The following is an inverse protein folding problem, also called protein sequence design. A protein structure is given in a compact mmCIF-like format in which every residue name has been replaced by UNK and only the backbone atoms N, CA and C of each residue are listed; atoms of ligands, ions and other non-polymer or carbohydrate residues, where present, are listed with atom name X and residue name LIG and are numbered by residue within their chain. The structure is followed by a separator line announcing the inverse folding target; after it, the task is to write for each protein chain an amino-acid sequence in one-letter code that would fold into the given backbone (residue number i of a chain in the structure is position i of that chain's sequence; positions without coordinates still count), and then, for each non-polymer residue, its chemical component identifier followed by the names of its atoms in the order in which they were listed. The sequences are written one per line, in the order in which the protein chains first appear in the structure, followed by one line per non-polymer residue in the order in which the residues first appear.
data_IF_316531075889
#
_entry.id   IF_316531075889
#
_cell.length_a   1.000
_cell.length_b   1.000
_cell.length_c   1.000
_cell.angle_alpha   90.00
_cell.angle_beta   90.00
_cell.angle_gamma   90.00
#
_symmetry.space_group_name_H-M   'P 1'
#
loop_
_entity.id
_entity.type
_entity.pdbx_description
1 polymer ?
#
# COMPACT_ATOMS: atom_id res chain seq x y z
N UNK A 1 -52.47 -5.44 -28.10
CA UNK A 1 -52.40 -6.47 -26.91
C UNK A 1 -50.99 -7.12 -26.98
N UNK A 2 -49.99 -6.97 -26.71
CA UNK A 2 -48.39 -7.72 -26.81
C UNK A 2 -48.27 -9.07 -26.33
N UNK A 3 -48.74 -10.44 -26.67
CA UNK A 3 -48.70 -11.18 -26.23
C UNK A 3 -47.47 -11.29 -25.31
N UNK A 4 -47.36 -11.86 -24.24
CA UNK A 4 -45.93 -12.11 -23.34
C UNK A 4 -45.63 -13.28 -23.88
N UNK A 5 -44.61 -13.43 -24.56
CA UNK A 5 -43.83 -14.88 -25.44
C UNK A 5 -43.58 -15.67 -24.31
N UNK A 6 -44.07 -17.02 -24.84
CA UNK A 6 -43.73 -17.76 -23.90
C UNK A 6 -42.38 -18.20 -23.18
N UNK A 7 -42.30 -17.64 -21.90
CA UNK A 7 -40.91 -18.05 -21.33
C UNK A 7 -40.61 -19.46 -20.92
N UNK A 8 -39.67 -20.51 -22.12
CA UNK A 8 -39.74 -21.55 -22.26
C UNK A 8 -38.39 -21.69 -21.57
N UNK A 9 -38.60 -22.00 -20.02
CA UNK A 9 -37.89 -22.51 -18.96
C UNK A 9 -37.52 -24.38 -19.33
N UNK A 10 -36.62 -24.71 -19.17
CA UNK A 10 -36.08 -26.29 -19.89
C UNK A 10 -37.14 -26.81 -18.64
N UNK A 11 -37.44 -28.30 -18.97
CA UNK A 11 -37.77 -28.66 -18.23
C UNK A 11 -37.18 -29.26 -17.51
N UNK A 12 -36.90 -28.96 -15.90
CA UNK A 12 -35.81 -29.62 -14.87
C UNK A 12 -34.97 -28.30 -14.06
N UNK A 13 -35.26 -27.26 -14.59
CA UNK A 13 -34.66 -25.92 -14.27
C UNK A 13 -36.01 -24.55 -13.83
N UNK A 14 -35.81 -24.55 -11.48
CA UNK A 14 -36.59 -23.74 -11.73
C UNK A 14 -36.15 -22.07 -12.11
N UNK A 15 -35.08 -22.15 -12.56
CA UNK A 15 -34.44 -20.30 -12.96
C UNK A 15 -33.91 -20.08 -11.77
N UNK A 16 -33.50 -21.22 -10.63
CA UNK A 16 -32.72 -20.53 -9.46
C UNK A 16 -31.13 -20.74 -9.67
N UNK A 17 -30.88 -22.01 -10.33
CA UNK A 17 -29.83 -22.41 -11.18
C UNK A 17 -28.70 -21.15 -11.92
N UNK A 18 -29.88 -20.26 -12.42
CA UNK A 18 -29.76 -18.99 -13.28
C UNK A 18 -29.19 -17.99 -12.40
N UNK A 19 -29.49 -17.43 -11.08
CA UNK A 19 -29.31 -17.01 -10.33
C UNK A 19 -28.24 -17.17 -9.35
N UNK A 20 -27.98 -18.44 -9.06
CA UNK A 20 -26.63 -18.98 -8.57
C UNK A 20 -25.41 -18.94 -9.22
N UNK A 21 -25.39 -19.27 -10.77
CA UNK A 21 -24.53 -19.04 -11.00
C UNK A 21 -24.08 -17.38 -11.54
N UNK A 22 -24.90 -16.61 -11.71
CA UNK A 22 -24.62 -15.29 -11.59
C UNK A 22 -23.97 -14.65 -10.49
N UNK A 23 -24.58 -15.49 -9.38
CA UNK A 23 -23.86 -14.97 -7.84
C UNK A 23 -22.47 -15.63 -7.44
N UNK A 24 -22.06 -16.20 -8.24
CA UNK A 24 -21.03 -17.30 -8.36
C UNK A 24 -20.14 -16.69 -9.15
N UNK A 25 -20.27 -16.30 -10.21
CA UNK A 25 -19.79 -15.34 -11.37
C UNK A 25 -19.27 -14.13 -10.93
N UNK A 26 -19.80 -13.15 -10.39
CA UNK A 26 -19.70 -12.09 -9.65
C UNK A 26 -18.88 -12.07 -8.58
N UNK A 27 -18.55 -13.13 -7.47
CA UNK A 27 -17.66 -13.89 -6.76
C UNK A 27 -16.17 -13.41 -7.52
N UNK A 28 -16.05 -14.55 -8.39
CA UNK A 28 -14.90 -14.43 -9.14
C UNK A 28 -14.54 -13.37 -9.48
N UNK A 29 -15.35 -12.74 -10.45
CA UNK A 29 -14.97 -11.41 -11.19
C UNK A 29 -14.59 -10.51 -9.56
N UNK A 30 -14.79 -10.26 -8.59
CA UNK A 30 -14.73 -9.18 -7.91
C UNK A 30 -13.07 -9.43 -6.94
N UNK A 31 -13.16 -10.86 -6.92
CA UNK A 31 -11.88 -12.06 -6.58
C UNK A 31 -10.65 -11.51 -7.28
N UNK A 32 -10.79 -11.69 -8.70
CA UNK A 32 -10.05 -11.67 -9.79
C UNK A 32 -9.77 -9.89 -9.93
N UNK A 33 -10.48 -9.07 -9.68
CA UNK A 33 -10.49 -7.51 -10.09
C UNK A 33 -9.65 -7.26 -8.84
N UNK A 34 -10.14 -7.33 -7.29
CA UNK A 34 -9.32 -7.33 -6.34
C UNK A 34 -7.42 -7.78 -6.52
N UNK A 35 -7.61 -8.75 -6.50
CA UNK A 35 -6.35 -9.70 -7.00
C UNK A 35 -5.67 -8.75 -7.73
N UNK A 36 -5.90 -8.51 -9.21
CA UNK A 36 -5.17 -7.22 -9.66
C UNK A 36 -4.48 -6.17 -8.99
N UNK A 37 -5.71 -5.50 -8.77
CA UNK A 37 -5.40 -4.20 -8.20
C UNK A 37 -4.54 -4.17 -6.86
N UNK A 38 -4.82 -5.27 -6.38
CA UNK A 38 -3.49 -5.39 -4.97
C UNK A 38 -1.99 -5.58 -5.57
N UNK A 39 -2.08 -6.57 -6.42
CA UNK A 39 -0.93 -6.37 -7.67
C UNK A 39 -0.30 -5.05 -7.65
N UNK A 40 -1.13 -4.23 -8.77
CA UNK A 40 -0.44 -2.88 -8.91
C UNK A 40 -0.46 -2.25 -7.63
N UNK A 41 -1.12 -2.10 -6.32
CA UNK A 41 -0.52 -1.58 -4.93
C UNK A 41 0.70 -2.16 -4.67
N UNK A 42 0.83 -3.39 -5.11
CA UNK A 42 2.16 -4.10 -4.30
C UNK A 42 3.70 -2.76 -5.65
N UNK A 43 2.82 -3.47 -6.83
CA UNK A 43 4.28 -2.81 -7.98
C UNK A 43 4.68 -1.56 -7.29
N UNK A 44 3.12 -0.17 -7.17
CA UNK A 44 3.79 1.01 -6.89
C UNK A 44 4.30 0.92 -5.61
N UNK A 45 4.22 0.10 -4.20
CA UNK A 45 4.83 0.11 -3.18
C UNK A 45 6.49 -0.17 -3.56
N UNK A 46 6.66 -0.86 -4.42
CA UNK A 46 8.06 -1.52 -4.84
C UNK A 46 8.91 0.26 -5.25
N UNK A 47 8.37 0.40 -6.38
CA UNK A 47 8.54 1.98 -6.52
C UNK A 47 9.06 3.06 -5.87
N UNK A 48 8.48 2.59 -5.03
CA UNK A 48 8.28 4.11 -3.19
C UNK A 48 9.77 3.39 -2.95
N UNK A 49 9.75 1.34 -2.60
CA UNK A 49 10.85 1.08 -1.85
C UNK A 49 11.94 1.50 -2.03
N UNK A 50 11.93 1.56 -3.46
CA UNK A 50 13.32 1.88 -4.53
C UNK A 50 13.47 3.40 -4.02
N UNK A 51 12.61 4.38 -3.96
CA UNK A 51 12.73 5.77 -4.23
C UNK A 51 13.58 6.00 -2.39
N UNK A 52 13.29 5.49 -1.62
CA UNK A 52 13.64 5.11 -0.21
C UNK A 52 14.78 4.91 -0.25
N UNK A 53 15.04 3.62 -0.76
CA UNK A 53 16.54 2.76 -1.00
C UNK A 53 17.47 3.25 -1.73
N UNK A 54 17.37 4.57 -2.60
CA UNK A 54 18.18 5.35 -3.47
C UNK A 54 18.71 6.89 -2.15
N UNK A 55 17.53 6.99 -1.61
CA UNK A 55 17.78 8.01 -0.20
C UNK A 55 18.22 7.01 0.30
N UNK A 56 18.48 5.92 1.47
CA UNK A 56 19.13 5.15 2.38
C UNK A 56 20.65 4.53 1.78
N UNK A 57 20.53 4.51 0.73
CA UNK A 57 21.78 3.87 -0.46
C UNK A 57 22.79 4.76 0.39
N UNK A 58 22.96 6.55 0.35
CA UNK A 58 24.06 7.07 1.11
C UNK A 58 24.45 6.22 2.57
N UNK A 59 23.67 6.25 3.48
CA UNK A 59 24.20 5.94 4.65
C UNK A 59 24.78 4.25 4.79
N UNK A 60 24.20 3.74 3.91
CA UNK A 60 24.38 2.16 3.71
C UNK A 60 26.11 2.03 3.16
N UNK A 61 26.39 2.89 2.06
CA UNK A 61 27.43 2.86 1.55
C UNK A 61 28.79 3.43 2.53
N UNK A 62 28.63 4.50 3.73
CA UNK A 62 29.31 4.78 4.25
C UNK A 62 29.22 3.54 5.58
N UNK A 63 28.57 3.06 5.83
CA UNK A 63 28.93 1.77 6.84
C UNK A 63 29.55 0.77 6.25
N UNK A 64 29.26 0.42 4.97
CA UNK A 64 30.26 -0.41 4.18
C UNK A 64 31.89 0.17 3.70
N UNK A 65 32.31 1.64 3.99
CA UNK A 65 33.37 2.04 4.04
C UNK A 65 33.27 2.63 2.73
N UNK A 66 32.58 2.37 2.00
CA UNK A 66 32.55 2.93 0.72
C UNK A 66 31.92 4.29 0.08
N UNK A 67 33.26 5.04 -0.30
CA UNK A 67 33.25 6.56 -0.47
C UNK A 67 32.81 6.81 -1.97
N UNK A 68 31.34 7.19 -2.62
CA UNK A 68 31.29 7.67 -3.34
C UNK A 68 31.48 9.46 -3.67
N UNK A 69 31.94 9.94 -4.33
CA UNK A 69 32.21 11.61 -4.05
C UNK A 69 30.66 12.49 -4.30
N UNK A 70 29.97 11.80 -5.57
CA UNK A 70 29.34 12.15 -6.08
C UNK A 70 27.80 12.25 -5.26
N UNK A 71 27.92 11.46 -4.56
CA UNK A 71 26.84 11.00 -3.34
C UNK A 71 26.74 12.00 -1.92
N UNK A 72 28.35 11.59 -1.87
CA UNK A 72 28.24 12.65 -0.04
C UNK A 72 28.21 14.18 -0.95
N UNK A 73 28.48 14.86 -2.05
CA UNK A 73 28.43 16.45 -2.36
C UNK A 73 26.24 16.08 -2.66
N UNK A 74 26.27 15.38 -2.62
CA UNK A 74 24.53 15.52 -2.61
C UNK A 74 24.02 15.58 -1.34
N UNK A 75 25.10 15.69 0.19
CA UNK A 75 24.73 16.06 1.56
C UNK A 75 23.35 15.05 1.72
N UNK A 76 22.87 13.95 1.52
CA UNK A 76 21.74 13.71 1.87
C UNK A 76 21.40 13.40 3.57
N UNK A 77 20.65 14.05 4.24
CA UNK A 77 20.20 14.04 5.54
C UNK A 77 20.34 12.90 5.63
N UNK A 78 20.61 12.63 7.03
CA UNK A 78 21.24 11.09 7.72
C UNK A 78 19.55 10.29 7.79
N UNK A 79 19.35 9.32 7.36
CA UNK A 79 18.04 8.34 7.90
C UNK A 79 17.45 8.53 9.37
N UNK A 80 16.37 8.83 9.55
CA UNK A 80 15.53 8.43 10.94
C UNK A 80 15.59 6.78 11.13
N UNK A 81 15.49 6.23 12.49
CA UNK A 81 14.90 4.77 12.38
C UNK A 81 13.62 4.69 11.76
N UNK A 82 12.46 5.22 11.32
CA UNK A 82 11.06 4.88 10.71
C UNK A 82 11.55 4.29 9.41
N UNK A 83 12.49 5.15 8.80
CA UNK A 83 12.44 4.92 6.96
C UNK A 83 13.09 3.62 6.95
N UNK A 84 14.24 2.83 7.67
CA UNK A 84 14.65 1.30 7.67
C UNK A 84 13.25 0.60 8.33
N UNK A 85 12.76 1.30 9.43
CA UNK A 85 11.50 -0.03 9.84
C UNK A 85 10.73 0.35 8.43
N UNK A 86 10.21 1.14 7.96
CA UNK A 86 9.00 1.16 6.82
C UNK A 86 9.82 -0.06 5.91
N UNK A 87 10.60 0.50 5.14
CA UNK A 87 11.29 -0.70 4.66
C UNK A 87 11.36 -2.30 4.38
N UNK A 88 11.15 -2.42 5.72
CA UNK A 88 10.26 -4.16 6.01
C UNK A 88 9.17 -4.24 5.49
N UNK A 89 8.23 -3.28 5.20
CA UNK A 89 7.00 -3.19 4.54
C UNK A 89 6.76 -3.95 3.68
N UNK A 90 8.44 -3.79 2.65
CA UNK A 90 8.49 -4.72 1.23
C UNK A 90 8.78 -6.30 1.68
N UNK A 91 9.02 -6.85 2.61
CA UNK A 91 9.03 -8.01 3.32
C UNK A 91 7.60 -8.62 3.28
N UNK A 92 6.80 -7.80 4.39
CA UNK A 92 5.34 -8.32 4.20
C UNK A 92 4.63 -8.39 2.48
N UNK A 93 5.18 -7.38 1.98
CA UNK A 93 4.71 -8.00 0.38
C UNK A 93 4.52 -9.12 0.03
N UNK A 94 5.49 -10.45 0.34
CA UNK A 94 5.60 -11.44 -0.29
C UNK A 94 4.68 -12.07 0.31
N UNK A 95 3.71 -12.28 1.70
CA UNK A 95 2.91 -13.11 2.03
C UNK A 95 1.45 -12.68 1.05
N UNK A 96 1.55 -11.45 0.90
CA UNK A 96 0.83 -10.43 0.33
C UNK A 96 0.37 -11.43 -0.84
N UNK A 97 1.60 -11.45 -1.91
CA UNK A 97 1.53 -12.37 -3.40
C UNK A 97 1.58 -13.39 -3.26
N UNK A 98 2.21 -14.32 -1.81
CA UNK A 98 1.50 -16.00 -1.89
C UNK A 98 -0.07 -16.04 -1.27
N UNK A 99 -0.39 -14.74 -0.81
CA UNK A 99 -2.09 -15.37 -0.53
C UNK A 99 -2.81 -15.23 -1.37
N UNK A 100 -2.63 -14.17 -2.71
CA UNK A 100 -2.99 -14.08 -3.91
C UNK A 100 -3.22 -15.51 -4.82
N UNK A 101 -1.80 -15.87 -4.42
CA UNK A 101 -1.81 -17.12 -5.85
C UNK A 101 -2.54 -18.05 -5.45
N UNK A 102 -2.98 -18.76 -3.98
CA UNK A 102 -3.68 -19.67 -2.95
C UNK A 102 -4.66 -19.09 -2.67
N UNK A 103 -5.41 -18.15 -2.40
CA UNK A 103 -6.38 -17.47 -1.89
C UNK A 103 -6.35 -17.98 -0.25
N UNK A 104 -5.06 -17.83 0.25
CA UNK A 104 -4.70 -18.24 1.96
C UNK A 104 -5.33 -17.05 2.85
N UNK A 105 -6.29 -17.12 3.24
CA UNK A 105 -6.69 -15.83 4.31
C UNK A 105 -6.02 -15.56 5.36
N UNK A 106 -5.03 -16.92 6.17
CA UNK A 106 -4.49 -16.40 6.88
C UNK A 106 -2.80 -15.34 6.70
N UNK A 107 -2.46 -15.90 5.37
CA UNK A 107 -1.44 -15.24 4.86
C UNK A 107 -1.67 -13.65 4.47
N UNK A 108 -3.01 -13.62 3.98
CA UNK A 108 -3.91 -11.96 3.89
C UNK A 108 -3.62 -11.46 5.01
N UNK A 109 -4.38 -12.27 6.09
CA UNK A 109 -4.40 -11.31 7.19
C UNK A 109 -3.33 -11.10 7.83
N UNK A 110 -2.44 -11.73 7.59
CA UNK A 110 -0.70 -11.30 7.86
C UNK A 110 -0.18 -10.06 7.54
N UNK A 111 -0.40 -10.49 5.86
CA UNK A 111 -0.01 -9.41 5.30
C UNK A 111 -0.53 -7.64 5.57
N UNK A 112 -1.96 -8.18 5.71
CA UNK A 112 -2.94 -6.86 6.13
C UNK A 112 -2.03 -6.34 7.21
N UNK A 113 -1.76 -7.22 8.65
CA UNK A 113 -1.28 -6.45 9.70
C UNK A 113 0.65 -6.42 9.66
N UNK A 114 1.48 -6.75 8.87
CA UNK A 114 2.34 -6.11 8.64
C UNK A 114 2.16 -5.32 7.98
N UNK A 115 1.53 -4.74 6.67
CA UNK A 115 0.70 -3.17 6.39
C UNK A 115 0.83 -2.39 7.17
N UNK A 116 0.18 -2.71 8.10
CA UNK A 116 -0.27 -1.55 9.45
C UNK A 116 1.06 -1.52 10.41
N UNK A 117 1.38 -2.38 10.24
CA UNK A 117 2.78 -2.53 11.94
C UNK A 117 4.01 -1.68 10.34
N UNK A 118 4.21 -2.03 9.74
CA UNK A 118 5.61 -1.80 9.17
C UNK A 118 5.27 -0.81 8.06
N UNK A 119 4.13 -0.27 7.36
CA UNK A 119 3.83 0.48 6.51
C UNK A 119 3.11 1.63 6.93
N UNK A 120 2.37 1.32 7.53
CA UNK A 120 1.06 2.86 8.52
C UNK A 120 1.84 3.64 9.92
N UNK A 121 2.79 2.67 10.76
CA UNK A 121 2.82 3.11 11.89
C UNK A 121 4.31 4.16 11.82
N UNK A 122 5.08 3.54 10.52
CA UNK A 122 6.50 4.62 10.31
C UNK A 122 6.34 5.72 9.98
N UNK A 123 4.81 5.87 8.98
CA UNK A 123 4.67 6.81 8.13
C UNK A 123 3.95 8.13 9.19
N UNK A 124 3.03 7.14 9.99
CA UNK A 124 2.84 8.13 11.11
C UNK A 124 3.52 8.82 11.96
N UNK A 125 4.72 8.49 12.21
CA UNK A 125 6.07 9.05 12.99
C UNK A 125 6.67 9.87 12.23
N UNK A 126 6.31 9.73 11.09
CA UNK A 126 7.18 10.61 9.93
C UNK A 126 6.47 11.68 9.68
N UNK A 127 4.95 11.86 10.28
CA UNK A 127 4.05 12.79 9.60
C UNK A 127 4.02 13.78 11.33
N UNK A 128 4.29 13.11 12.81
CA UNK A 128 4.45 13.83 13.66
C UNK A 128 6.02 14.62 13.63
N UNK A 129 6.79 13.41 13.50
CA UNK A 129 8.17 13.96 13.51
C UNK A 129 8.51 15.44 12.54
N UNK A 130 8.06 15.33 11.37
CA UNK A 130 8.10 16.39 10.36
C UNK A 130 7.24 17.78 10.49
N UNK A 131 6.19 17.21 11.59
CA UNK A 131 5.02 17.94 11.46
C UNK A 131 5.60 19.45 11.42
N UNK A 132 5.88 19.84 12.96
CA UNK A 132 6.41 21.27 13.49
C UNK A 132 7.39 22.18 12.31
N UNK A 133 7.91 21.26 11.52
CA UNK A 133 9.42 21.74 9.96
C UNK A 133 8.22 22.25 9.20
N UNK A 134 6.93 21.36 8.79
CA UNK A 134 5.97 21.76 7.80
C UNK A 134 5.10 22.82 8.12
N UNK A 135 4.65 22.85 9.33
CA UNK A 135 3.68 23.95 9.81
C UNK A 135 4.95 25.34 9.59
N UNK A 136 5.23 25.33 10.09
CA UNK A 136 6.45 26.60 10.29
C UNK A 136 6.70 27.08 8.92
N UNK A 137 7.01 26.02 7.93
CA UNK A 137 7.43 26.42 6.69
C UNK A 137 5.78 27.33 5.50
N UNK A 138 4.89 26.63 6.21
CA UNK A 138 3.76 26.90 5.50
C UNK A 138 2.99 28.30 6.36
N UNK A 139 3.26 28.68 7.15
CA UNK A 139 2.60 29.68 7.60
C UNK A 139 3.80 31.09 8.55
N UNK A 140 4.69 30.82 8.62
CA UNK A 140 5.44 31.75 9.09
C UNK A 140 6.09 32.41 8.09
N UNK A 141 6.16 33.58 8.14
CA UNK A 141 6.65 34.80 7.38
C UNK A 141 7.49 35.29 7.78
N UNK A 142 8.56 35.25 9.04
CA UNK A 142 9.66 35.51 9.62
C UNK A 142 10.51 34.46 9.26
N UNK A 143 11.75 34.90 8.74
CA UNK A 143 12.88 35.16 8.28
C UNK A 143 13.86 33.97 9.22
N UNK A 144 13.45 34.15 10.33
CA UNK A 144 13.98 33.82 11.63
C UNK A 144 13.43 32.62 11.78
N UNK A 145 12.57 32.19 11.53
CA UNK A 145 12.01 31.13 12.49
C UNK A 145 12.04 30.00 11.12
N UNK A 146 12.30 30.62 9.80
CA UNK A 146 12.81 29.62 8.45
C UNK A 146 14.18 29.46 9.15
N UNK A 147 15.22 30.00 9.13
CA UNK A 147 15.96 29.54 9.53
C UNK A 147 16.42 28.12 10.83
N UNK A 148 15.28 27.55 10.94
CA UNK A 148 15.13 26.63 12.32
C UNK A 148 14.62 25.10 11.57
N UNK A 149 14.07 25.06 10.33
CA UNK A 149 13.70 24.51 9.44
C UNK A 149 14.82 23.30 8.84
N UNK A 150 15.08 22.08 8.87
CA UNK A 150 15.72 21.34 8.12
C UNK A 150 15.34 21.64 6.33
N UNK A 151 16.58 21.72 5.80
CA UNK A 151 16.65 21.85 4.62
C UNK A 151 17.37 20.81 3.47
N UNK A 152 17.13 20.39 2.60
CA UNK A 152 17.70 19.49 1.57
C UNK A 152 17.64 20.35 0.17
N UNK A 153 18.79 20.86 -0.26
CA UNK A 153 19.19 21.12 -2.14
C UNK A 153 18.36 22.28 -2.14
N UNK A 154 17.80 23.34 -1.25
CA UNK A 154 17.27 24.86 -1.17
C UNK A 154 15.71 24.15 -0.67
N UNK A 155 15.32 22.59 -0.41
CA UNK A 155 13.56 22.63 -0.24
C UNK A 155 13.72 21.93 1.19
N UNK A 156 12.38 22.43 1.89
CA UNK A 156 12.32 22.23 3.02
C UNK A 156 12.45 20.72 3.21
N UNK A 157 12.75 19.93 4.16
CA UNK A 157 12.95 18.92 4.20
C UNK A 157 11.97 18.01 4.55
N UNK A 158 11.02 18.49 5.22
CA UNK A 158 10.11 17.80 5.54
C UNK A 158 8.80 17.95 5.07
N UNK A 159 8.46 19.08 4.00
CA UNK A 159 8.02 18.85 3.01
C UNK A 159 8.35 17.78 2.22
N UNK A 160 9.44 17.64 1.32
CA UNK A 160 9.45 16.44 0.56
C UNK A 160 9.23 15.16 1.25
N UNK A 161 8.98 14.93 2.48
CA UNK A 161 9.01 13.73 3.12
C UNK A 161 7.03 13.88 3.22
N UNK A 162 6.35 14.71 3.37
CA UNK A 162 5.15 14.69 2.69
C UNK A 162 4.50 14.50 1.90
N UNK A 163 5.44 14.73 0.74
CA UNK A 163 5.03 14.24 -0.23
C UNK A 163 4.99 12.58 -0.52
N UNK A 164 6.01 12.42 -0.38
CA UNK A 164 6.21 10.76 0.10
C UNK A 164 5.74 9.92 0.55
N UNK A 165 4.96 10.58 2.04
CA UNK A 165 4.07 9.98 2.78
C UNK A 165 2.71 9.57 2.39
N UNK A 166 2.41 10.41 1.50
CA UNK A 166 0.91 11.44 0.97
C UNK A 166 0.88 10.12 0.02
N UNK A 167 2.08 9.79 -0.68
CA UNK A 167 1.69 8.69 -1.76
C UNK A 167 2.12 7.02 -1.12
N UNK A 168 3.00 6.79 0.27
CA UNK A 168 2.76 5.78 0.31
C UNK A 168 1.06 5.62 1.03
N UNK A 169 1.13 6.23 2.04
CA UNK A 169 -0.34 6.32 2.46
C UNK A 169 -1.50 6.05 1.32
N UNK A 170 -1.67 6.60 0.68
CA UNK A 170 -2.64 6.01 -0.64
C UNK A 170 -2.17 4.86 -1.19
N UNK A 171 -0.78 4.35 -1.55
CA UNK A 171 -0.62 3.14 -1.95
C UNK A 171 -1.33 1.82 -0.54
N UNK A 172 -0.59 2.08 0.37
CA UNK A 172 -1.12 1.42 1.61
C UNK A 172 -2.50 1.57 1.68
N UNK A 173 -3.43 2.77 1.52
CA UNK A 173 -4.80 2.64 1.84
C UNK A 173 -5.63 1.24 0.87
N UNK A 174 -5.12 1.56 -0.04
CA UNK A 174 -5.37 0.95 -1.37
C UNK A 174 -5.38 -0.59 -0.94
N UNK A 175 -4.21 -1.18 -0.66
CA UNK A 175 -3.63 -2.17 -0.73
C UNK A 175 -4.37 -3.02 0.34
N UNK A 176 -4.77 -2.00 1.77
CA UNK A 176 -5.67 -2.71 2.62
C UNK A 176 -7.59 -2.96 2.29
N UNK A 177 -7.14 -1.67 1.62
CA UNK A 177 -9.00 -1.82 0.93
C UNK A 177 -9.19 -3.04 0.24
N UNK A 178 -8.17 -3.39 -0.78
CA UNK A 178 -8.47 -4.11 -1.70
C UNK A 178 -7.71 -5.89 -0.94
N UNK A 179 -7.39 -5.80 -0.19
CA UNK A 179 -6.58 -7.32 0.66
C UNK A 179 -8.30 -7.56 1.72
N UNK A 180 -8.55 -6.36 2.01
CA UNK A 180 -9.92 -6.63 3.29
C UNK A 180 -11.03 -7.42 2.41
N UNK A 181 -11.50 -6.97 1.21
CA UNK A 181 -12.33 -6.95 0.27
C UNK A 181 -11.99 -8.95 -0.11
N UNK A 182 -10.38 -9.12 -0.19
CA UNK A 182 -9.92 -10.61 -0.84
C UNK A 182 -10.62 -11.46 0.76
N UNK A 183 -10.43 -11.03 1.63
CA UNK A 183 -10.30 -11.82 3.15
C UNK A 183 -11.67 -12.02 3.49
N UNK A 184 -13.06 -11.05 3.05
CA UNK A 184 -13.94 -10.80 2.74
C UNK A 184 -14.77 -12.07 1.78
N UNK A 185 -14.57 -12.27 0.39
CA UNK A 185 -14.85 -12.90 -0.74
C UNK A 185 -14.26 -14.57 -0.27
N UNK A 186 -12.97 -14.35 0.46
CA UNK A 186 -12.59 -15.94 0.65
C UNK A 186 -13.30 -16.88 2.13
N UNK A 187 -13.21 -16.39 2.43
CA UNK A 187 -14.11 -16.52 4.17
C UNK A 187 -15.47 -17.05 3.72
N UNK A 188 -16.09 -16.10 2.55
CA UNK A 188 -17.59 -16.58 2.19
C UNK A 188 -17.64 -17.81 1.27
N UNK A 189 -16.94 -18.19 0.93
CA UNK A 189 -16.49 -19.15 0.02
C UNK A 189 -16.28 -20.45 1.02
N UNK A 190 -15.51 -20.42 2.10
CA UNK A 190 -14.67 -21.39 2.98
C UNK A 190 -15.96 -22.20 3.52
N UNK A 191 -17.53 -21.02 3.87
CA UNK A 191 -18.41 -21.42 5.05
C UNK A 191 -18.75 -22.32 3.61
N UNK A 192 -19.33 -21.85 2.34
CA UNK A 192 -20.47 -22.76 1.71
C UNK A 192 -19.73 -23.94 1.07
N UNK A 193 -18.72 -24.30 1.77
CA UNK A 193 -18.18 -25.32 1.23
C UNK A 193 -18.23 -26.64 2.40
N UNK A 194 -18.46 -26.05 3.56
CA UNK A 194 -18.91 -26.50 5.03
C UNK A 194 -20.63 -27.12 4.99
N UNK A 195 -20.85 -26.27 4.05
CA UNK A 195 -22.61 -26.44 4.21
C UNK A 195 -22.84 -27.62 3.07
#
# INVERSE_FOLDING_TARGET
MATKGLSYTPMGTDGTDHAYRQRIAAQYQISALNKSRLKYCIFFHYLLFFGMLAKLSADILDRLDIFVLEIEELSIPQPLWWEYIWCLSLLVSFLGLAAIRRNRVKSMQQYVIGIILFGYLPLLYGIVYYCKDVWLYLTSKDVAELEHIHWWQGYPYGLLWYAFILLSVQVHFFSLYFAWNLIAAWKSRGMRKAE
#
